data_IF_705231453895
#
_entry.id   IF_705231453895
#
_cell.length_a   1.000
_cell.length_b   1.000
_cell.length_c   1.000
_cell.angle_alpha   90.00
_cell.angle_beta   90.00
_cell.angle_gamma   90.00
#
_symmetry.space_group_name_H-M   'P 1'
#
loop_
_entity.id
_entity.type
_entity.pdbx_description
1 polymer ?
#
# COMPACT_ATOMS: atom_id res chain seq x y z
N UNK A 1 11.23 62.24 38.26
CA UNK A 1 11.33 61.18 37.71
C UNK A 1 10.43 61.23 36.25
N UNK A 2 11.48 61.24 34.85
CA UNK A 2 11.30 61.15 33.93
C UNK A 2 10.44 60.04 33.36
N UNK A 3 9.21 59.77 32.34
CA UNK A 3 8.36 58.86 31.85
C UNK A 3 8.98 59.31 30.63
N UNK A 4 9.82 58.49 29.86
CA UNK A 4 10.15 58.11 28.66
C UNK A 4 9.19 57.48 27.57
N UNK A 5 8.21 58.24 26.70
CA UNK A 5 7.31 57.72 25.74
C UNK A 5 8.58 56.64 24.79
N UNK A 6 8.70 56.11 25.06
CA UNK A 6 9.18 54.95 24.09
C UNK A 6 8.09 55.08 22.54
N UNK A 7 7.97 55.81 21.16
CA UNK A 7 7.32 55.50 20.42
C UNK A 7 7.59 54.42 19.17
N UNK A 8 6.54 53.48 19.00
CA UNK A 8 6.83 52.47 18.30
C UNK A 8 6.77 52.39 17.21
N UNK A 9 7.76 52.79 16.28
CA UNK A 9 7.99 52.67 14.74
C UNK A 9 7.02 51.93 14.25
N UNK A 10 6.12 51.50 13.82
CA UNK A 10 5.44 50.87 12.86
C UNK A 10 5.60 50.89 11.29
N UNK A 11 7.00 50.27 10.48
CA UNK A 11 6.92 50.02 9.51
C UNK A 11 6.02 49.36 8.82
N UNK A 12 5.29 50.11 7.85
CA UNK A 12 4.17 49.36 7.09
C UNK A 12 4.93 49.24 6.19
N UNK A 13 4.28 47.83 5.36
CA UNK A 13 5.30 47.49 4.07
C UNK A 13 5.21 48.12 2.96
N UNK A 14 5.80 48.63 2.83
CA UNK A 14 5.87 49.90 1.23
C UNK A 14 5.24 48.94 0.74
N UNK A 15 4.35 49.66 -0.72
CA UNK A 15 3.34 49.29 -1.53
C UNK A 15 4.65 48.75 -2.44
N UNK A 16 6.32 48.83 -2.67
CA UNK A 16 7.36 48.19 -3.65
C UNK A 16 7.33 47.09 -3.46
N UNK A 17 7.72 46.78 -1.92
CA UNK A 17 8.23 45.74 -1.36
C UNK A 17 7.08 44.60 -1.44
N UNK A 18 6.20 44.61 -1.44
CA UNK A 18 4.67 44.13 -1.53
C UNK A 18 4.68 43.16 -3.07
N UNK A 19 4.92 44.58 -4.08
CA UNK A 19 4.79 44.09 -5.06
C UNK A 19 6.11 43.39 -5.80
N UNK A 20 7.17 43.67 -5.33
CA UNK A 20 7.95 42.68 -5.50
C UNK A 20 8.40 41.35 -4.91
N UNK A 21 7.24 41.37 -3.80
CA UNK A 21 7.28 39.95 -2.90
C UNK A 21 6.32 38.87 -4.07
N UNK A 22 5.25 39.51 -4.12
CA UNK A 22 4.12 39.03 -5.30
C UNK A 22 4.91 38.32 -6.89
N UNK A 23 5.69 39.18 -7.08
CA UNK A 23 6.25 38.96 -8.48
C UNK A 23 7.53 38.63 -8.37
N UNK A 24 8.50 37.98 -6.88
CA UNK A 24 9.03 36.80 -6.85
C UNK A 24 8.29 35.66 -6.53
N UNK A 25 7.17 35.37 -5.67
CA UNK A 25 6.32 34.53 -5.59
C UNK A 25 6.09 33.64 -6.90
N UNK A 26 4.89 34.55 -7.57
CA UNK A 26 4.71 34.55 -8.88
C UNK A 26 6.39 33.53 -9.96
N UNK A 27 7.40 34.03 -9.89
CA UNK A 27 7.92 33.32 -10.64
C UNK A 27 8.53 32.17 -9.83
N UNK A 28 8.63 31.73 -9.15
CA UNK A 28 8.57 30.71 -7.97
C UNK A 28 7.83 29.93 -8.38
N UNK A 29 6.50 29.57 -7.80
CA UNK A 29 5.05 28.91 -8.67
C UNK A 29 5.18 29.00 -9.95
N UNK A 30 5.39 29.62 -11.21
CA UNK A 30 6.07 28.66 -12.48
C UNK A 30 6.94 27.95 -12.33
N UNK A 31 8.27 28.30 -11.56
CA UNK A 31 8.97 27.36 -11.50
C UNK A 31 9.01 26.00 -11.26
N UNK A 32 8.37 25.57 -10.09
CA UNK A 32 7.90 24.74 -9.23
C UNK A 32 6.90 24.22 -10.37
N UNK A 33 5.93 24.93 -11.01
CA UNK A 33 4.73 23.89 -11.65
C UNK A 33 5.47 23.32 -13.08
N UNK A 34 6.10 24.07 -13.47
CA UNK A 34 6.73 23.69 -14.46
C UNK A 34 7.76 22.31 -14.51
N UNK A 35 8.42 22.12 -13.24
CA UNK A 35 9.19 20.90 -12.85
C UNK A 35 8.00 20.01 -12.85
N UNK A 36 6.96 19.71 -11.80
CA UNK A 36 5.75 19.03 -11.35
C UNK A 36 5.61 18.67 -12.53
N UNK A 37 5.04 19.31 -13.34
CA UNK A 37 4.45 19.30 -15.02
C UNK A 37 5.46 18.02 -15.66
N UNK A 38 6.72 18.44 -15.94
CA UNK A 38 7.74 17.89 -16.46
C UNK A 38 7.61 15.99 -15.37
N UNK A 39 7.83 15.93 -14.19
CA UNK A 39 7.54 15.36 -13.37
C UNK A 39 7.30 14.09 -13.88
N UNK A 40 5.63 14.46 -13.58
CA UNK A 40 4.48 13.79 -14.17
C UNK A 40 4.10 13.18 -15.93
N UNK A 41 4.86 14.11 -16.56
CA UNK A 41 5.11 13.36 -17.69
C UNK A 41 6.12 12.31 -18.03
N UNK A 42 7.03 12.94 -17.18
CA UNK A 42 8.53 11.58 -17.78
C UNK A 42 7.92 10.34 -16.25
N UNK A 43 7.30 10.62 -15.44
CA UNK A 43 6.81 9.30 -14.84
C UNK A 43 5.69 8.79 -15.66
N UNK A 44 4.82 9.35 -16.05
CA UNK A 44 3.50 8.95 -16.88
C UNK A 44 4.79 8.17 -18.62
N UNK A 45 5.20 8.74 -18.88
CA UNK A 45 6.12 8.03 -20.09
C UNK A 45 6.89 6.88 -19.41
N UNK A 46 7.49 6.45 -17.95
CA UNK A 46 7.86 5.54 -17.52
C UNK A 46 7.07 4.74 -17.14
N UNK A 47 5.88 4.42 -16.95
CA UNK A 47 4.92 4.40 -17.10
C UNK A 47 4.65 2.77 -18.08
N UNK A 48 4.22 4.09 -19.13
CA UNK A 48 3.74 3.50 -20.65
C UNK A 48 5.09 2.54 -21.20
N UNK A 49 6.00 3.08 -20.88
CA UNK A 49 7.03 1.86 -21.33
C UNK A 49 7.27 0.41 -20.10
N UNK A 50 7.06 0.55 -18.79
CA UNK A 50 7.20 -0.61 -18.15
C UNK A 50 5.44 -1.70 -18.76
N UNK A 51 4.46 -0.95 -19.25
CA UNK A 51 3.72 -1.76 -19.70
C UNK A 51 4.19 -2.45 -20.62
N UNK A 52 4.47 -1.69 -21.80
CA UNK A 52 4.82 -1.99 -22.95
C UNK A 52 5.87 -3.60 -23.28
N UNK A 53 6.64 -3.34 -21.91
CA UNK A 53 7.57 -4.40 -21.80
C UNK A 53 6.99 -5.67 -21.18
N UNK A 54 6.03 -5.67 -19.97
CA UNK A 54 5.36 -6.76 -19.39
C UNK A 54 4.39 -7.39 -20.59
N UNK A 55 4.02 -6.45 -20.90
CA UNK A 55 2.95 -6.87 -22.68
C UNK A 55 3.74 -7.88 -23.36
N UNK A 56 5.10 -7.13 -23.69
CA UNK A 56 5.75 -8.13 -24.70
C UNK A 56 6.15 -9.48 -23.73
N UNK A 57 6.91 -9.76 -22.85
CA UNK A 57 6.83 -10.22 -21.90
C UNK A 57 5.98 -11.52 -21.81
N UNK A 58 4.61 -11.11 -21.44
CA UNK A 58 3.34 -12.38 -21.24
C UNK A 58 3.25 -12.57 -23.06
N UNK A 59 3.11 -12.33 -23.99
CA UNK A 59 3.36 -12.41 -25.62
C UNK A 59 4.48 -13.79 -25.27
N UNK A 60 5.59 -13.30 -25.05
CA UNK A 60 6.53 -14.22 -25.34
C UNK A 60 6.42 -15.39 -24.53
N UNK A 61 5.93 -15.40 -23.48
CA UNK A 61 5.82 -16.50 -22.52
C UNK A 61 4.50 -17.41 -22.89
N UNK A 62 3.10 -16.81 -23.64
CA UNK A 62 2.55 -17.60 -24.36
C UNK A 62 2.97 -18.22 -25.65
N UNK A 63 3.45 -17.70 -26.74
CA UNK A 63 4.14 -18.14 -27.80
C UNK A 63 5.47 -19.20 -27.33
N UNK A 64 6.16 -19.00 -25.98
CA UNK A 64 6.80 -20.24 -26.02
C UNK A 64 6.27 -21.33 -25.35
N UNK A 65 5.27 -21.23 -24.34
CA UNK A 65 4.36 -22.31 -24.05
C UNK A 65 3.91 -22.63 -24.97
N UNK A 66 2.76 -22.48 -26.28
CA UNK A 66 2.76 -23.22 -27.57
C UNK A 66 3.63 -24.04 -28.20
N UNK A 67 4.87 -23.27 -28.02
CA UNK A 67 5.90 -23.93 -29.12
C UNK A 67 6.11 -25.33 -28.36
N UNK A 68 6.00 -25.58 -27.26
CA UNK A 68 6.38 -26.49 -26.52
C UNK A 68 5.25 -27.40 -26.44
N UNK A 69 3.93 -27.36 -26.35
CA UNK A 69 2.88 -28.27 -26.45
C UNK A 69 2.73 -28.66 -27.75
N UNK A 70 2.84 -28.41 -28.97
CA UNK A 70 2.96 -29.50 -30.52
C UNK A 70 3.01 -28.18 -31.24
N UNK A 71 2.31 -28.90 -32.45
CA UNK A 71 2.18 -27.94 -33.48
C UNK A 71 0.95 -27.54 -33.49
N UNK A 72 0.93 -25.97 -33.58
CA UNK A 72 0.29 -25.03 -33.27
C UNK A 72 -0.48 -24.20 -34.30
N UNK A 73 -1.03 -22.91 -34.64
CA UNK A 73 -1.42 -22.72 -35.13
C UNK A 73 -2.17 -20.69 -34.56
N UNK A 74 -1.05 -19.71 -34.83
CA UNK A 74 -1.63 -18.88 -33.68
C UNK A 74 -1.44 -17.41 -34.64
N UNK A 75 -2.30 -16.16 -34.02
CA UNK A 75 -2.92 -15.14 -34.34
C UNK A 75 -2.57 -14.09 -33.31
N UNK A 76 -1.49 -13.13 -33.76
CA UNK A 76 -0.79 -12.31 -32.66
C UNK A 76 -1.97 -11.61 -31.66
N UNK A 77 -3.26 -11.28 -32.66
CA UNK A 77 -4.24 -10.35 -32.04
C UNK A 77 -4.39 -11.42 -30.71
N UNK A 78 -4.75 -12.56 -30.65
CA UNK A 78 -4.87 -13.05 -29.80
C UNK A 78 -3.90 -13.46 -28.27
N UNK A 79 -2.38 -12.73 -28.50
CA UNK A 79 -1.97 -13.08 -27.36
C UNK A 79 -2.14 -11.09 -26.91
N UNK A 80 -2.85 -10.12 -27.23
CA UNK A 80 -2.56 -8.82 -26.95
C UNK A 80 -3.88 -9.02 -25.63
N UNK A 81 -3.74 -8.80 -24.54
CA UNK A 81 -4.16 -8.44 -23.27
C UNK A 81 -5.34 -7.50 -23.01
N UNK A 82 -4.56 -6.46 -23.80
CA UNK A 82 -4.95 -4.53 -23.52
C UNK A 82 -5.27 -4.16 -25.04
N UNK A 83 -6.77 -3.90 -25.41
CA UNK A 83 -7.46 -3.16 -26.37
C UNK A 83 -6.83 -1.82 -26.99
N UNK A 84 -5.87 -1.69 -26.32
CA UNK A 84 -5.20 0.22 -26.01
C UNK A 84 -3.92 -0.05 -26.84
N UNK A 85 -3.65 -1.42 -26.76
CA UNK A 85 -1.88 -1.33 -27.73
C UNK A 85 -2.02 -2.55 -29.31
N UNK A 86 -1.23 -1.58 -29.52
CA UNK A 86 -0.97 -2.44 -31.17
C UNK A 86 0.08 -2.82 -31.91
N UNK A 87 0.22 -4.01 -32.58
CA UNK A 87 1.73 -4.29 -32.86
C UNK A 87 1.88 -3.29 -34.02
N UNK A 88 2.89 -2.47 -34.60
CA UNK A 88 3.29 -1.97 -35.67
C UNK A 88 4.25 -2.91 -36.33
N UNK A 89 4.77 -3.61 -36.10
CA UNK A 89 5.45 -4.75 -36.68
C UNK A 89 5.41 -5.67 -36.12
N UNK A 90 5.19 -6.79 -36.99
CA UNK A 90 5.60 -8.01 -36.46
C UNK A 90 5.90 -9.34 -37.47
N UNK A 91 6.91 -10.04 -37.20
CA UNK A 91 7.33 -11.19 -37.91
C UNK A 91 7.60 -11.99 -37.19
N UNK A 92 7.17 -13.56 -37.76
CA UNK A 92 7.44 -15.08 -37.12
C UNK A 92 8.72 -15.79 -38.45
N UNK A 93 9.48 -16.03 -37.73
CA UNK A 93 10.07 -16.84 -39.20
C UNK A 93 11.08 -18.37 -38.70
N UNK A 94 10.84 -19.08 -39.27
CA UNK A 94 11.14 -20.39 -39.40
C UNK A 94 11.81 -20.86 -40.79
N UNK A 95 11.75 -21.51 -41.83
CA UNK A 95 12.03 -21.54 -42.54
C UNK A 95 11.63 -20.49 -44.09
N UNK A 96 10.69 -19.51 -43.90
CA UNK A 96 9.92 -18.67 -44.21
C UNK A 96 9.27 -17.79 -43.31
N UNK A 97 8.96 -16.70 -43.65
CA UNK A 97 7.89 -16.03 -43.16
C UNK A 97 6.64 -16.28 -42.85
N UNK A 98 6.28 -16.97 -41.27
CA UNK A 98 4.58 -17.19 -41.01
C UNK A 98 3.43 -16.38 -41.17
N UNK A 99 2.57 -16.59 -42.24
CA UNK A 99 1.54 -15.48 -42.60
C UNK A 99 0.40 -15.97 -41.43
N UNK A 100 -0.17 -15.48 -40.32
CA UNK A 100 -1.59 -15.39 -40.24
C UNK A 100 -2.98 -16.10 -41.06
N UNK A 101 -2.52 -17.43 -41.22
CA UNK A 101 -3.41 -17.99 -42.06
C UNK A 101 -3.88 -19.38 -41.80
N UNK A 102 -5.01 -19.80 -41.21
CA UNK A 102 -5.44 -21.01 -40.45
C UNK A 102 -4.81 -22.48 -41.01
N UNK A 103 -4.17 -22.00 -42.40
CA UNK A 103 -3.39 -23.45 -42.99
C UNK A 103 -1.95 -23.76 -42.88
N UNK A 104 -1.31 -22.65 -42.12
CA UNK A 104 0.00 -22.24 -41.77
C UNK A 104 0.55 -23.07 -40.34
N UNK A 105 1.24 -24.29 -40.15
CA UNK A 105 1.60 -24.64 -38.90
C UNK A 105 3.08 -24.25 -38.40
N UNK A 106 3.02 -23.84 -37.45
CA UNK A 106 4.38 -23.52 -36.83
C UNK A 106 5.10 -25.00 -36.36
N UNK A 107 6.05 -25.27 -36.74
CA UNK A 107 6.49 -27.02 -36.34
C UNK A 107 7.58 -26.35 -34.96
N UNK A 108 6.89 -26.89 -33.86
CA UNK A 108 7.90 -26.68 -32.73
C UNK A 108 9.39 -27.57 -32.37
N UNK A 109 9.71 -28.41 -33.57
CA UNK A 109 11.10 -29.23 -33.66
C UNK A 109 11.88 -27.87 -34.35
N UNK A 110 11.35 -26.63 -34.58
CA UNK A 110 12.17 -25.74 -35.21
C UNK A 110 12.83 -24.22 -34.50
N UNK A 111 13.87 -23.87 -34.67
CA UNK A 111 13.69 -22.85 -34.21
C UNK A 111 12.59 -21.40 -34.78
N UNK A 112 12.16 -20.84 -33.61
CA UNK A 112 11.13 -19.60 -34.27
C UNK A 112 11.60 -17.82 -34.04
N UNK A 113 11.99 -17.68 -34.82
CA UNK A 113 12.44 -15.91 -34.66
C UNK A 113 11.34 -15.54 -34.80
N UNK A 114 10.91 -14.23 -33.47
CA UNK A 114 9.66 -13.55 -33.27
C UNK A 114 10.74 -12.15 -33.21
N UNK A 115 9.90 -11.27 -34.31
CA UNK A 115 10.72 -9.83 -34.15
C UNK A 115 9.10 -9.05 -34.35
N UNK A 116 9.08 -7.98 -33.44
CA UNK A 116 7.80 -7.42 -33.24
C UNK A 116 7.91 -6.22 -32.70
N UNK A 117 7.15 -4.75 -33.11
CA UNK A 117 7.02 -3.61 -32.51
C UNK A 117 5.66 -3.47 -31.85
N UNK A 118 5.82 -3.33 -30.31
CA UNK A 118 4.69 -2.71 -29.82
C UNK A 118 4.41 -1.49 -29.84
N UNK A 119 3.68 -0.83 -30.15
CA UNK A 119 3.62 0.55 -29.54
C UNK A 119 1.88 0.75 -28.73
N UNK A 120 1.70 2.05 -28.20
CA UNK A 120 0.61 2.59 -27.55
C UNK A 120 0.61 3.85 -28.12
N UNK A 121 0.00 5.23 -27.83
CA UNK A 121 -0.26 6.47 -28.34
C UNK A 121 0.77 7.03 -28.43
N UNK A 122 2.11 7.25 -27.62
CA UNK A 122 3.42 7.57 -26.86
C UNK A 122 4.76 7.27 -27.24
N UNK A 123 4.66 5.45 -27.17
CA UNK A 123 5.99 5.04 -27.08
C UNK A 123 5.83 3.88 -28.16
N UNK A 124 6.90 3.01 -28.20
CA UNK A 124 7.21 1.65 -28.96
C UNK A 124 8.50 0.99 -28.33
N UNK A 125 8.18 -0.20 -28.17
CA UNK A 125 8.70 -1.34 -27.73
C UNK A 125 9.48 -2.37 -29.12
N UNK A 126 10.65 -2.92 -28.84
CA UNK A 126 10.93 -3.40 -30.21
C UNK A 126 11.84 -5.07 -29.35
N UNK A 127 10.96 -5.88 -29.73
CA UNK A 127 11.72 -7.14 -29.20
C UNK A 127 12.29 -8.07 -30.38
N UNK A 128 13.26 -8.51 -30.30
CA UNK A 128 13.85 -9.62 -31.28
C UNK A 128 14.62 -10.60 -30.94
N UNK A 129 13.99 -11.77 -31.01
CA UNK A 129 14.19 -13.22 -29.97
C UNK A 129 14.10 -14.22 -30.84
N UNK A 130 14.37 -15.36 -30.44
CA UNK A 130 14.27 -16.65 -30.87
C UNK A 130 14.07 -17.72 -29.87
N UNK A 131 12.91 -18.56 -29.88
CA UNK A 131 12.36 -19.23 -29.20
C UNK A 131 12.75 -20.69 -29.84
N UNK A 132 13.79 -21.57 -29.10
CA UNK A 132 14.36 -22.78 -29.42
C UNK A 132 13.80 -23.62 -29.91
N UNK A 133 13.80 -24.68 -30.40
CA UNK A 133 13.43 -25.80 -31.20
C UNK A 133 13.16 -27.02 -29.49
N UNK A 134 11.85 -27.64 -29.46
CA UNK A 134 11.41 -28.31 -28.66
C UNK A 134 12.93 -29.41 -28.48
N UNK A 135 13.40 -30.28 -29.32
CA UNK A 135 14.13 -31.16 -29.45
C UNK A 135 15.90 -30.60 -28.69
N UNK A 136 15.50 -29.77 -28.64
CA UNK A 136 17.49 -29.26 -28.33
C UNK A 136 16.89 -28.58 -26.31
N UNK A 137 15.78 -28.61 -26.10
CA UNK A 137 15.10 -28.14 -24.87
C UNK A 137 15.44 -29.80 -24.04
N UNK A 138 15.92 -30.54 -24.27
CA UNK A 138 16.05 -31.69 -23.56
C UNK A 138 16.44 -31.55 -22.01
N UNK A 139 15.26 -32.10 -21.61
CA UNK A 139 14.35 -32.12 -19.98
C UNK A 139 15.22 -30.62 -18.77
N UNK A 140 15.64 -29.70 -19.37
CA UNK A 140 16.18 -28.44 -18.82
C UNK A 140 15.43 -27.44 -19.24
N UNK A 141 14.27 -27.59 -18.26
CA UNK A 141 13.92 -25.93 -17.18
C UNK A 141 14.55 -25.14 -18.23
N UNK A 142 14.78 -24.53 -19.08
CA UNK A 142 15.56 -23.47 -19.41
C UNK A 142 15.24 -22.04 -18.40
N UNK A 143 15.32 -22.35 -17.06
CA UNK A 143 15.03 -20.85 -15.88
C UNK A 143 15.55 -19.67 -16.77
N UNK A 144 14.64 -19.19 -17.53
CA UNK A 144 14.37 -17.34 -17.78
C UNK A 144 15.14 -17.06 -16.31
N UNK A 145 15.95 -15.84 -16.61
CA UNK A 145 16.15 -15.37 -15.29
C UNK A 145 14.72 -14.41 -15.40
N UNK A 146 14.04 -14.51 -14.47
CA UNK A 146 12.75 -13.68 -13.83
C UNK A 146 12.75 -12.06 -15.03
N UNK A 147 11.66 -11.80 -15.87
CA UNK A 147 11.69 -10.82 -16.28
C UNK A 147 12.31 -9.98 -14.73
N UNK A 148 13.78 -8.63 -15.40
CA UNK A 148 14.64 -8.01 -14.88
C UNK A 148 13.09 -7.27 -13.97
N UNK A 149 12.89 -7.46 -12.46
CA UNK A 149 11.63 -7.37 -11.50
C UNK A 149 11.93 -5.49 -12.01
N UNK A 150 10.84 -4.92 -12.25
CA UNK A 150 10.98 -3.31 -11.63
C UNK A 150 11.44 -3.37 -10.58
N UNK A 151 13.11 -2.39 -10.34
CA UNK A 151 13.60 -2.67 -9.24
C UNK A 151 13.06 -2.48 -7.79
N UNK A 152 12.88 -3.68 -6.78
CA UNK A 152 11.91 -3.33 -5.81
C UNK A 152 12.48 -2.16 -5.18
N UNK A 153 10.62 -1.90 -5.11
CA UNK A 153 10.58 -0.22 -4.70
C UNK A 153 11.15 -0.20 -3.72
N UNK A 154 12.37 0.51 -3.31
CA UNK A 154 12.65 0.77 -1.88
C UNK A 154 11.61 1.00 -0.76
N UNK A 155 12.10 0.39 0.10
CA UNK A 155 11.10 0.19 1.15
C UNK A 155 10.50 2.19 1.84
N UNK A 156 11.92 3.14 1.75
CA UNK A 156 11.24 4.33 2.47
C UNK A 156 10.52 4.82 0.89
N UNK A 157 10.45 4.32 -0.56
CA UNK A 157 10.10 5.26 -1.25
C UNK A 157 8.54 4.61 -1.57
N UNK A 158 8.22 3.28 -1.28
CA UNK A 158 7.28 2.59 -0.68
C UNK A 158 6.11 3.25 0.38
N UNK A 159 6.91 3.72 1.41
CA UNK A 159 5.99 4.00 2.37
C UNK A 159 5.47 5.55 2.00
N UNK A 160 6.46 6.37 1.20
CA UNK A 160 6.54 7.73 0.77
C UNK A 160 5.27 7.56 -0.71
N UNK A 161 5.44 6.92 -1.49
CA UNK A 161 4.42 7.17 -2.24
C UNK A 161 3.18 6.32 -1.89
N UNK A 162 2.80 5.37 -1.35
CA UNK A 162 2.06 4.58 -1.14
C UNK A 162 1.05 5.39 0.42
N UNK A 163 1.78 6.52 1.07
CA UNK A 163 1.18 7.07 2.16
C UNK A 163 1.03 6.15 3.37
N UNK A 164 1.80 5.38 3.62
CA UNK A 164 1.70 4.30 4.90
C UNK A 164 1.43 5.02 5.87
N UNK A 165 0.67 5.15 6.83
CA UNK A 165 0.31 4.51 8.42
C UNK A 165 0.56 4.31 9.12
N UNK A 166 0.31 3.10 9.07
CA UNK A 166 0.71 1.95 9.77
C UNK A 166 1.29 0.24 9.21
N UNK A 167 2.30 0.25 9.63
CA UNK A 167 3.21 -1.51 8.85
C UNK A 167 3.20 -2.12 10.01
N UNK A 168 3.07 -3.13 10.05
CA UNK A 168 2.59 -4.57 11.19
C UNK A 168 2.56 -5.47 10.99
N UNK A 169 1.80 -6.56 12.12
CA UNK A 169 0.91 -7.47 12.10
C UNK A 169 -0.49 -7.33 12.62
N UNK A 170 -0.64 -6.04 13.85
CA UNK A 170 -1.93 -6.25 14.47
C UNK A 170 -2.02 -4.29 14.16
N UNK A 171 -3.16 -4.06 14.59
CA UNK A 171 -3.65 -2.88 14.92
C UNK A 171 -4.72 -2.52 15.95
N UNK A 172 -4.03 -2.60 17.44
CA UNK A 172 -5.12 -2.50 18.67
C UNK A 172 -5.06 -1.57 19.29
N UNK A 173 -6.92 -1.04 18.73
CA UNK A 173 -7.18 0.38 19.04
C UNK A 173 -8.36 0.07 19.84
N UNK A 174 -8.06 0.35 21.53
CA UNK A 174 -8.89 0.61 22.64
C UNK A 174 -9.69 1.67 22.38
N UNK A 175 -10.73 1.70 23.38
CA UNK A 175 -12.04 2.97 23.62
C UNK A 175 -12.65 3.07 22.13
N UNK A 176 -12.99 4.51 21.75
CA UNK A 176 -13.53 4.79 20.70
C UNK A 176 -12.62 6.44 20.11
N UNK A 177 -12.31 5.55 19.41
CA UNK A 177 -10.84 6.88 18.59
C UNK A 177 -11.10 6.65 17.13
N UNK A 178 -10.66 7.62 16.17
CA UNK A 178 -10.83 7.84 14.95
C UNK A 178 -9.10 8.14 14.58
N UNK A 179 -9.26 6.94 13.63
CA UNK A 179 -8.36 7.24 12.77
C UNK A 179 -8.57 7.50 11.34
N UNK A 180 -7.59 8.80 11.39
CA UNK A 180 -7.69 9.60 10.24
C UNK A 180 -8.93 10.08 9.62
N UNK A 181 -9.59 11.64 9.98
CA UNK A 181 -10.44 12.70 8.81
C UNK A 181 -10.20 12.82 8.36
N UNK A 182 -9.04 12.90 7.40
CA UNK A 182 -8.42 13.30 6.26
C UNK A 182 -7.87 12.93 4.79
N UNK A 183 -8.80 10.88 4.95
CA UNK A 183 -8.30 10.07 3.99
C UNK A 183 -7.46 9.79 3.07
N UNK A 184 -6.48 10.12 3.22
CA UNK A 184 -5.48 10.01 1.91
C UNK A 184 -3.83 9.02 2.67
N UNK A 185 -4.28 7.71 3.83
CA UNK A 185 -3.61 7.16 4.69
C UNK A 185 -3.58 6.02 4.21
N UNK A 186 -2.68 4.77 4.23
CA UNK A 186 -3.03 3.40 3.77
C UNK A 186 -2.53 2.78 5.16
N UNK A 187 -2.99 1.70 5.60
CA UNK A 187 -2.91 0.71 6.29
C UNK A 187 -2.59 -0.44 5.85
N UNK A 188 -1.61 -1.22 6.17
CA UNK A 188 -0.90 -2.50 6.03
C UNK A 188 -0.51 -3.60 7.01
N UNK A 189 -1.75 -4.44 7.34
CA UNK A 189 -1.53 -5.34 8.61
C UNK A 189 -1.00 -6.47 7.59
N UNK A 190 0.33 -7.29 8.08
CA UNK A 190 0.81 -8.10 7.32
C UNK A 190 0.61 -9.78 8.40
N UNK A 191 0.40 -10.96 7.67
CA UNK A 191 0.65 -11.92 8.43
C UNK A 191 1.90 -12.40 9.38
N UNK A 192 2.74 -11.38 9.95
CA UNK A 192 3.86 -11.90 10.35
C UNK A 192 3.94 -12.77 11.90
N UNK A 193 2.44 -12.83 12.40
CA UNK A 193 1.89 -13.32 13.49
C UNK A 193 1.24 -14.13 13.31
N UNK A 194 1.08 -15.42 13.18
CA UNK A 194 0.23 -16.80 13.27
C UNK A 194 -1.12 -16.42 14.00
N UNK A 195 -1.87 -15.33 14.17
CA UNK A 195 -2.63 -14.98 15.32
C UNK A 195 -4.05 -14.38 14.66
N UNK A 196 -5.33 -14.79 15.06
CA UNK A 196 -6.24 -13.97 14.78
C UNK A 196 -6.12 -12.69 15.07
N UNK A 197 -6.95 -11.36 14.02
CA UNK A 197 -6.66 -10.07 14.21
C UNK A 197 -7.99 -9.80 15.11
N UNK A 198 -8.50 -8.82 15.82
CA UNK A 198 -9.52 -8.45 16.83
C UNK A 198 -9.95 -6.88 16.99
N UNK A 199 -10.98 -6.72 16.28
CA UNK A 199 -10.90 -4.87 16.75
C UNK A 199 -12.27 -4.99 17.70
N UNK A 200 -11.47 -4.85 19.07
CA UNK A 200 -12.48 -4.95 20.31
C UNK A 200 -13.23 -3.23 20.52
N UNK A 201 -12.69 -2.48 20.05
CA UNK A 201 -12.73 -0.87 20.39
C UNK A 201 -14.30 -0.36 19.54
N UNK A 202 -14.97 0.78 19.83
CA UNK A 202 -15.70 1.55 19.04
C UNK A 202 -15.38 2.32 18.27
N UNK A 203 -14.44 1.63 17.01
CA UNK A 203 -13.60 2.65 16.49
C UNK A 203 -14.02 3.01 15.07
N UNK A 204 -13.39 3.75 14.75
CA UNK A 204 -13.57 4.73 13.01
C UNK A 204 -12.45 4.61 12.43
N UNK A 205 -12.14 3.34 11.34
CA UNK A 205 -10.74 3.68 10.64
C UNK A 205 -11.36 4.55 9.33
N UNK A 206 -10.62 5.61 9.02
CA UNK A 206 -11.07 6.05 7.72
C UNK A 206 -9.96 6.52 6.58
N UNK A 207 -9.01 5.73 6.21
CA UNK A 207 -7.87 6.14 5.57
C UNK A 207 -8.62 5.41 3.78
N UNK A 208 -7.52 6.21 2.97
CA UNK A 208 -8.00 5.63 1.22
C UNK A 208 -8.14 3.82 1.71
N UNK A 209 -6.91 3.52 1.75
CA UNK A 209 -6.50 2.45 1.78
C UNK A 209 -6.01 1.11 3.24
N UNK A 210 -6.79 0.56 3.01
CA UNK A 210 -6.64 -1.14 4.13
C UNK A 210 -6.68 -2.15 3.23
N UNK A 211 -5.11 -2.85 4.05
CA UNK A 211 -4.77 -4.31 3.45
C UNK A 211 -4.69 -4.59 4.68
N UNK A 212 -5.43 -6.28 5.06
CA UNK A 212 -5.34 -6.78 6.13
C UNK A 212 -5.11 -8.33 5.45
N UNK A 213 -3.52 -8.74 5.59
CA UNK A 213 -3.15 -10.26 5.33
C UNK A 213 -2.77 -10.96 6.13
N UNK A 214 -3.84 -11.94 6.40
CA UNK A 214 -4.28 -12.94 7.73
C UNK A 214 -4.74 -14.17 7.36
N UNK A 215 -3.91 -14.28 6.32
CA UNK A 215 -4.20 -15.84 5.47
C UNK A 215 -4.34 -16.61 6.38
N UNK A 216 -4.86 -17.87 6.25
CA UNK A 216 -5.39 -18.82 7.36
C UNK A 216 -5.80 -18.56 8.41
N UNK A 217 -5.88 -17.51 8.97
CA UNK A 217 -6.84 -16.54 10.32
C UNK A 217 -7.46 -16.38 9.93
N UNK A 218 -8.36 -15.62 11.16
CA UNK A 218 -9.54 -14.77 10.99
C UNK A 218 -9.70 -13.35 11.63
N UNK A 219 -10.13 -12.28 10.87
CA UNK A 219 -10.18 -10.78 11.26
C UNK A 219 -11.32 -10.60 12.08
N UNK A 220 -11.92 -10.76 12.95
CA UNK A 220 -12.83 -11.03 14.44
C UNK A 220 -13.36 -9.16 14.74
N UNK A 221 -14.56 -8.57 14.15
CA UNK A 221 -14.86 -7.22 14.68
C UNK A 221 -16.05 -7.68 15.77
N UNK A 222 -15.92 -8.22 17.07
CA UNK A 222 -16.30 -7.74 18.30
C UNK A 222 -17.33 -6.73 18.40
N UNK A 223 -16.80 -5.77 18.31
CA UNK A 223 -17.38 -4.61 18.45
C UNK A 223 -17.93 -3.75 17.23
N UNK A 224 -18.38 -2.56 17.59
CA UNK A 224 -18.87 -1.46 16.63
C UNK A 224 -17.79 -0.68 15.87
N UNK A 225 -16.56 -0.81 15.66
CA UNK A 225 -15.81 -0.78 14.93
C UNK A 225 -16.42 -0.57 13.37
N UNK A 226 -16.03 1.00 12.89
CA UNK A 226 -16.33 0.83 11.13
C UNK A 226 -15.30 0.97 10.54
N UNK A 227 -14.70 0.33 9.41
CA UNK A 227 -13.70 -0.12 9.20
C UNK A 227 -13.71 1.13 7.36
N UNK A 228 -13.23 1.74 6.79
CA UNK A 228 -13.79 2.50 5.87
C UNK A 228 -14.16 3.46 5.91
N UNK A 229 -14.83 4.26 4.62
CA UNK A 229 -16.01 4.95 4.09
C UNK A 229 -16.42 4.95 2.59
N UNK A 230 -17.20 4.34 2.83
CA UNK A 230 -17.91 4.36 0.85
C UNK A 230 -17.18 5.33 0.02
N UNK A 231 -17.61 7.04 0.71
CA UNK A 231 -17.05 7.95 0.24
C UNK A 231 -15.65 8.13 -0.14
N UNK A 232 -14.72 8.05 0.70
CA UNK A 232 -13.17 8.40 1.24
C UNK A 232 -12.65 7.51 1.37
N UNK A 233 -12.69 5.63 1.32
CA UNK A 233 -11.97 4.82 0.98
C UNK A 233 -12.39 4.25 -0.24
N UNK A 234 -10.94 4.10 -0.71
CA UNK A 234 -11.04 3.24 -1.98
C UNK A 234 -10.95 1.88 -1.81
N UNK A 235 -10.17 0.84 -1.27
CA UNK A 235 -10.00 -0.25 -0.92
C UNK A 235 -10.02 -0.37 0.29
N UNK A 236 -10.83 -1.82 0.72
CA UNK A 236 -10.51 -2.76 2.02
C UNK A 236 -10.52 -3.92 1.30
N UNK A 237 -9.08 -4.37 1.55
CA UNK A 237 -8.88 -5.81 1.32
C UNK A 237 -8.55 -6.42 2.15
N UNK A 238 -8.94 -7.76 2.26
CA UNK A 238 -8.07 -8.83 3.78
C UNK A 238 -8.65 -9.97 2.99
N UNK A 239 -7.33 -10.41 3.25
CA UNK A 239 -6.86 -12.08 3.30
C UNK A 239 -7.28 -12.89 4.68
N UNK A 240 -7.98 -13.73 4.43
CA UNK A 240 -8.21 -14.09 5.82
C UNK A 240 -10.19 -14.49 5.99
N UNK A 241 -10.25 -15.36 6.82
CA UNK A 241 -11.81 -15.44 6.90
C UNK A 241 -12.16 -13.98 7.93
N UNK A 242 -13.35 -13.61 7.51
CA UNK A 242 -14.08 -11.96 8.30
C UNK A 242 -15.36 -12.32 9.29
N UNK A 243 -15.03 -12.65 10.66
CA UNK A 243 -16.54 -13.06 11.46
C UNK A 243 -17.04 -11.09 11.98
N UNK A 244 -18.12 -11.14 11.82
CA UNK A 244 -18.61 -9.62 11.95
C UNK A 244 -19.72 -9.70 13.25
N UNK A 245 -19.27 -9.65 14.39
CA UNK A 245 -20.30 -10.51 15.33
C UNK A 245 -20.49 -9.56 16.27
N UNK A 246 -20.50 -8.23 15.85
CA UNK A 246 -21.48 -6.85 16.46
C UNK A 246 -22.20 -6.55 15.65
N UNK A 247 -23.21 -5.95 16.07
CA UNK A 247 -24.31 -4.93 15.53
C UNK A 247 -24.45 -3.72 15.08
N UNK A 248 -23.28 -3.33 15.24
CA UNK A 248 -22.22 -1.81 14.89
C UNK A 248 -21.38 -2.20 14.16
N UNK A 249 -20.76 -3.15 13.66
CA UNK A 249 -19.54 -3.27 13.04
C UNK A 249 -20.19 -2.94 11.42
N UNK A 250 -19.39 -2.54 10.84
CA UNK A 250 -19.30 -1.65 9.38
C UNK A 250 -17.88 -1.71 8.68
N UNK A 251 -17.94 -2.63 7.26
CA UNK A 251 -16.98 -2.55 6.27
C UNK A 251 -17.17 -1.40 5.47
N UNK A 252 -16.50 -0.45 4.91
CA UNK A 252 -17.16 0.76 3.76
C UNK A 252 -15.93 0.83 2.94
N UNK A 253 -16.18 0.63 1.47
CA UNK A 253 -14.97 1.52 0.85
C UNK A 253 -16.00 1.41 -0.19
N UNK A 254 -14.92 1.93 -1.46
CA UNK A 254 -15.24 1.86 -3.07
C UNK A 254 -15.88 0.35 -3.54
N UNK A 255 -14.41 -0.10 -3.28
CA UNK A 255 -14.26 -1.85 -3.26
C UNK A 255 -13.91 -2.36 -1.73
N UNK A 256 -14.64 -3.22 -1.60
CA UNK A 256 -14.28 -4.54 -0.66
C UNK A 256 -14.18 -5.82 -1.15
N UNK A 257 -12.92 -5.98 -0.70
CA UNK A 257 -11.92 -7.36 -1.57
C UNK A 257 -12.13 -8.42 0.07
N UNK A 258 -12.90 -9.51 -0.04
CA UNK A 258 -12.30 -10.36 1.43
C UNK A 258 -12.27 -11.61 0.63
N UNK A 259 -10.75 -11.97 0.66
CA UNK A 259 -10.04 -13.15 0.00
C UNK A 259 -10.09 -14.56 1.12
N UNK A 260 -11.27 -14.73 1.65
CA UNK A 260 -12.01 -15.35 2.86
C UNK A 260 -13.27 -15.76 2.71
N UNK A 261 -14.35 -16.50 3.69
CA UNK A 261 -15.10 -16.29 4.22
C UNK A 261 -15.73 -15.51 4.78
N UNK A 262 -16.62 -15.03 4.90
CA UNK A 262 -17.37 -13.87 5.84
C UNK A 262 -18.77 -14.53 6.54
N UNK A 263 -18.44 -14.41 7.99
CA UNK A 263 -19.61 -15.04 8.58
C UNK A 263 -20.63 -13.44 9.36
N UNK A 264 -21.85 -13.47 9.16
CA UNK A 264 -22.56 -11.98 10.12
C UNK A 264 -22.98 -12.86 11.18
N UNK A 265 -22.27 -12.83 12.45
CA UNK A 265 -22.95 -13.34 13.62
C UNK A 265 -23.99 -12.23 14.50
N UNK A 266 -23.96 -11.33 13.60
CA UNK A 266 -24.62 -10.17 14.35
C UNK A 266 -25.14 -9.40 13.01
N UNK A 267 -26.03 -7.64 13.38
CA UNK A 267 -26.70 -7.27 12.85
C UNK A 267 -25.94 -6.18 11.42
N UNK A 268 -24.48 -6.67 11.39
CA UNK A 268 -23.28 -5.74 10.82
C UNK A 268 -23.49 -5.64 9.67
N UNK A 269 -22.94 -4.48 8.71
CA UNK A 269 -23.02 -4.29 7.27
C UNK A 269 -22.00 -3.91 6.29
N UNK A 270 -21.67 -4.77 5.31
CA UNK A 270 -20.31 -4.45 4.59
C UNK A 270 -21.17 -3.56 3.26
N UNK A 271 -20.96 -2.17 2.45
CA UNK A 271 -21.60 -1.09 1.67
C UNK A 271 -20.55 -0.77 1.17
N UNK A 272 -20.37 -1.13 0.14
CA UNK A 272 -19.75 -0.42 -1.10
C UNK A 272 -20.30 -0.50 -2.16
N UNK A 273 -19.34 0.13 -3.26
CA UNK A 273 -19.43 -0.07 -4.84
C UNK A 273 -19.40 -1.24 -5.68
N UNK A 274 -17.91 -1.80 -5.04
CA UNK A 274 -17.99 -3.75 -5.59
C UNK A 274 -17.99 -4.06 -3.86
N UNK A 275 -18.22 -5.23 -4.14
CA UNK A 275 -17.84 -6.77 -3.07
C UNK A 275 -17.38 -7.50 -3.98
N UNK A 276 -16.66 -8.28 -3.36
CA UNK A 276 -15.53 -9.66 -3.98
C UNK A 276 -15.16 -10.05 -2.99
N UNK A 277 -15.99 -11.19 -2.94
CA UNK A 277 -16.03 -12.70 -1.91
C UNK A 277 -15.61 -13.47 -2.38
N UNK A 278 -13.84 -14.40 -2.05
CA UNK A 278 -13.82 -15.47 -2.76
C UNK A 278 -14.32 -16.59 -2.17
N UNK A 279 -14.70 -16.73 -0.91
CA UNK A 279 -15.47 -17.26 0.10
C UNK A 279 -16.59 -17.98 -0.01
N UNK A 280 -17.79 -18.79 1.19
CA UNK A 280 -18.28 -18.82 1.61
C UNK A 280 -19.59 -17.65 2.35
N UNK A 281 -20.35 -17.32 2.37
CA UNK A 281 -20.98 -15.94 3.28
C UNK A 281 -22.48 -16.35 3.45
N UNK A 282 -22.01 -16.58 4.99
CA UNK A 282 -23.04 -16.78 6.25
C UNK A 282 -23.47 -15.61 6.79
N UNK A 283 -24.99 -15.47 6.66
CA UNK A 283 -25.92 -15.05 7.56
C UNK A 283 -26.35 -15.65 9.00
N UNK A 284 -25.77 -15.42 9.99
CA UNK A 284 -26.60 -15.71 10.97
C UNK A 284 -27.59 -15.04 11.92
N UNK A 285 -27.70 -13.71 11.60
CA UNK A 285 -28.43 -12.50 12.00
C UNK A 285 -29.61 -12.28 11.21
N UNK A 286 -30.98 -11.69 11.12
CA UNK A 286 -31.54 -11.27 10.28
C UNK A 286 -31.59 -9.79 9.46
N UNK A 287 -31.18 -9.44 10.47
CA UNK A 287 -30.91 -7.56 9.94
C UNK A 287 -28.80 -7.40 9.40
N UNK A 288 -28.34 -8.37 9.35
CA UNK A 288 -27.28 -8.20 8.51
C UNK A 288 -27.52 -8.29 6.83
N UNK A 289 -26.55 -6.99 6.11
CA UNK A 289 -26.75 -7.04 4.85
C UNK A 289 -25.21 -6.45 4.40
N UNK A 290 -24.89 -7.04 3.24
CA UNK A 290 -24.19 -6.58 2.22
C UNK A 290 -24.99 -5.85 1.53
N UNK A 291 -24.33 -4.86 0.73
CA UNK A 291 -24.99 -3.28 0.03
C UNK A 291 -24.01 -2.88 -0.55
N UNK A 292 -24.52 -3.68 -2.39
CA UNK A 292 -23.39 -3.10 -3.17
C UNK A 292 -23.74 -2.99 -4.48
N UNK A 293 -23.45 -1.87 -5.47
CA UNK A 293 -23.82 -1.75 -6.98
C UNK A 293 -23.41 -3.12 -7.66
N UNK A 294 -22.77 -3.53 -7.80
CA UNK A 294 -21.74 -4.71 -8.12
C UNK A 294 -21.20 -5.90 -6.79
N UNK A 295 -21.54 -7.30 -6.81
CA UNK A 295 -21.59 -8.03 -6.02
C UNK A 295 -20.79 -9.74 -6.50
N UNK A 296 -19.76 -9.99 -6.26
CA UNK A 296 -18.82 -11.55 -6.83
C UNK A 296 -18.96 -12.10 -5.89
N UNK A 297 -19.76 -13.09 -5.03
CA UNK A 297 -19.30 -14.25 -4.15
C UNK A 297 -18.62 -15.23 -4.92
N UNK A 298 -17.66 -15.70 -5.05
CA UNK A 298 -17.04 -17.31 -5.14
C UNK A 298 -17.64 -18.61 -4.57
N UNK A 299 -17.67 -18.57 -3.21
CA UNK A 299 -18.44 -19.98 -2.55
C UNK A 299 -20.15 -19.75 -2.35
N UNK A 300 -20.85 -20.40 -1.71
CA UNK A 300 -22.36 -20.40 -1.50
C UNK A 300 -22.55 -19.10 -0.29
N UNK A 301 -23.91 -18.56 -0.72
CA UNK A 301 -24.77 -17.97 0.26
C UNK A 301 -25.52 -18.40 0.72
N UNK A 302 -25.49 -18.35 2.30
CA UNK A 302 -26.54 -18.77 3.53
C UNK A 302 -27.15 -17.70 3.67
N UNK A 303 -28.56 -17.59 3.67
CA UNK A 303 -29.43 -16.19 3.67
C UNK A 303 -30.45 -16.51 4.55
N UNK A 304 -30.64 -15.73 5.63
CA UNK A 304 -31.37 -15.60 6.48
C UNK A 304 -33.05 -14.79 6.05
N UNK A 305 -32.68 -14.18 5.12
CA UNK A 305 -33.92 -13.23 4.44
C UNK A 305 -33.67 -12.78 3.22
N UNK A 306 -34.39 -12.66 2.13
CA UNK A 306 -34.03 -11.93 1.11
C UNK A 306 -33.30 -10.77 1.15
N UNK A 307 -33.25 -9.79 2.17
CA UNK A 307 -32.46 -8.82 2.18
C UNK A 307 -31.41 -8.88 2.91
N UNK A 308 -30.45 -10.07 2.71
CA UNK A 308 -29.00 -10.15 3.47
C UNK A 308 -28.14 -9.44 2.65
N UNK A 309 -28.14 -9.61 1.13
CA UNK A 309 -27.82 -9.25 -0.06
C UNK A 309 -28.70 -8.21 -0.97
N UNK A 310 -28.35 -6.92 -1.11
CA UNK A 310 -28.90 -5.95 -2.01
C UNK A 310 -27.79 -5.58 -2.95
N UNK A 311 -27.58 -5.98 -3.95
CA UNK A 311 -27.21 -5.57 -5.33
C UNK A 311 -27.08 -6.29 -6.31
N UNK A 312 -26.56 -5.81 -7.81
CA UNK A 312 -26.27 -7.12 -8.20
C UNK A 312 -25.36 -7.84 -8.42
N UNK A 313 -26.14 -9.77 -8.14
CA UNK A 313 -25.09 -10.51 -8.52
C UNK A 313 -24.65 -11.26 -9.74
N UNK A 314 -23.12 -10.47 -9.64
CA UNK A 314 -22.37 -11.36 -11.08
C UNK A 314 -21.47 -12.63 -10.69
N UNK A 315 -21.14 -13.44 -11.77
CA UNK A 315 -20.03 -14.18 -11.27
C UNK A 315 -18.91 -13.80 -10.90
N UNK A 316 -17.88 -14.99 -10.23
CA UNK A 316 -16.70 -14.28 -9.35
C UNK A 316 -15.84 -14.45 -10.32
N UNK A 317 -15.08 -13.40 -9.96
CA UNK A 317 -13.60 -13.67 -10.67
C UNK A 317 -12.68 -13.14 -10.00
N UNK A 318 -11.12 -14.14 -9.78
CA UNK A 318 -10.45 -14.24 -8.93
C UNK A 318 -9.11 -12.90 -9.52
N UNK A 319 -9.20 -12.45 -10.76
CA UNK A 319 -8.08 -11.93 -11.10
C UNK A 319 -8.71 -10.36 -10.41
N UNK A 320 -10.21 -10.46 -9.62
CA UNK A 320 -10.73 -8.49 -9.21
C UNK A 320 -10.05 -8.52 -7.99
N UNK A 321 -9.06 -9.86 -7.22
CA UNK A 321 -8.90 -9.36 -6.13
C UNK A 321 -7.59 -8.75 -6.01
N UNK A 322 -7.80 -7.59 -5.18
CA UNK A 322 -6.46 -6.86 -5.25
C UNK A 322 -5.25 -7.45 -4.51
N UNK A 323 -4.07 -7.23 -5.24
CA UNK A 323 -3.09 -7.58 -4.70
C UNK A 323 -2.40 -6.61 -3.34
N UNK A 324 -2.07 -7.77 -2.43
CA UNK A 324 -1.59 -7.24 -1.19
C UNK A 324 0.00 -7.12 -1.14
N UNK A 325 0.05 -5.45 -0.42
CA UNK A 325 1.79 -5.07 -0.94
C UNK A 325 2.58 -6.70 -0.01
N UNK A 326 3.56 -6.76 -0.74
CA UNK A 326 4.65 -7.55 -0.67
C UNK A 326 5.61 -7.37 -0.18
N UNK A 327 5.54 -5.83 0.15
CA UNK A 327 7.76 -4.94 0.40
C UNK A 327 8.02 -5.46 1.42
N UNK A 328 9.26 -5.82 1.57
CA UNK A 328 9.84 -6.37 2.93
C UNK A 328 10.66 -5.69 3.38
N UNK A 329 10.18 -5.50 5.13
CA UNK A 329 10.72 -4.67 5.62
C UNK A 329 12.22 -4.86 5.64
N UNK A 330 13.29 -3.88 5.54
CA UNK A 330 14.91 -3.64 5.21
C UNK A 330 15.10 -4.37 6.88
N UNK A 331 16.10 -4.57 7.05
CA UNK A 331 17.33 -4.32 8.98
C UNK A 331 17.03 -3.00 8.83
N UNK A 332 17.07 -2.51 10.60
CA UNK A 332 17.43 -1.30 10.82
C UNK A 332 19.24 -1.23 10.05
N UNK A 333 19.84 0.33 10.12
CA UNK A 333 21.24 0.43 10.29
C UNK A 333 22.19 0.10 11.39
N UNK A 334 22.96 -0.47 10.72
CA UNK A 334 24.01 -0.57 12.32
C UNK A 334 23.88 0.67 13.24
N UNK A 335 24.47 0.34 14.26
CA UNK A 335 24.00 1.10 15.54
C UNK A 335 24.67 2.62 15.50
N UNK A 336 25.98 2.12 15.14
CA UNK A 336 27.19 3.80 14.75
C UNK A 336 26.31 4.31 13.62
N UNK A 337 25.62 4.06 12.62
CA UNK A 337 24.74 5.23 12.22
C UNK A 337 23.91 5.89 12.33
N UNK A 338 23.43 5.77 14.03
CA UNK A 338 22.62 5.86 14.42
C UNK A 338 23.19 7.27 15.42
N UNK A 339 24.64 7.32 16.06
CA UNK A 339 25.43 8.17 16.41
C UNK A 339 25.49 9.54 15.85
N UNK A 340 26.22 8.61 14.42
CA UNK A 340 26.81 9.81 13.33
C UNK A 340 25.38 10.47 13.04
N UNK A 341 24.21 10.11 12.85
CA UNK A 341 23.20 10.92 12.25
C UNK A 341 21.94 11.16 13.94
N UNK A 342 23.07 11.48 15.06
CA UNK A 342 22.30 12.63 15.90
C UNK A 342 21.35 11.70 16.69
N UNK A 343 21.41 10.41 16.74
CA UNK A 343 19.98 9.89 17.55
C UNK A 343 20.68 10.05 19.06
N UNK A 344 19.81 10.14 19.88
CA UNK A 344 20.18 9.72 21.11
C UNK A 344 19.84 8.52 21.45
N UNK A 345 21.58 7.59 21.97
CA UNK A 345 21.23 6.08 22.12
C UNK A 345 21.31 5.82 24.00
N UNK A 346 19.86 5.41 24.11
CA UNK A 346 19.25 4.81 25.19
C UNK A 346 19.67 3.73 25.90
N UNK A 347 19.97 3.48 27.03
CA UNK A 347 21.03 2.25 27.58
C UNK A 347 19.34 1.47 27.83
N UNK A 348 19.47 0.04 27.95
CA UNK A 348 18.74 -1.30 28.53
C UNK A 348 17.83 -0.09 29.74
N UNK A 349 16.92 -0.68 29.81
CA UNK A 349 15.89 0.00 31.21
C UNK A 349 16.21 1.70 31.61
N UNK A 350 16.76 2.15 30.99
CA UNK A 350 16.65 4.01 31.02
C UNK A 350 14.88 4.40 30.52
N UNK A 351 14.49 4.93 31.53
CA UNK A 351 13.24 5.74 30.59
C UNK A 351 13.59 6.69 29.62
N UNK A 352 12.99 7.86 28.89
CA UNK A 352 13.17 8.81 28.03
C UNK A 352 12.76 9.93 28.34
N UNK A 353 13.01 11.02 28.72
CA UNK A 353 12.03 12.18 28.48
C UNK A 353 12.16 13.24 27.08
N UNK A 354 11.11 12.84 26.15
CA UNK A 354 11.15 13.54 24.89
C UNK A 354 10.57 15.20 25.14
N UNK A 355 11.75 15.59 24.00
CA UNK A 355 11.78 17.20 23.62
C UNK A 355 11.40 17.25 22.17
N UNK A 356 11.12 18.13 21.92
CA UNK A 356 10.99 18.36 20.15
C UNK A 356 11.28 18.29 19.54
N UNK A 357 11.39 17.29 18.39
CA UNK A 357 12.05 17.11 17.49
C UNK A 357 13.20 16.25 17.75
N UNK A 358 13.13 15.05 18.97
CA UNK A 358 14.27 14.75 19.24
C UNK A 358 13.92 13.32 18.40
N UNK A 359 15.50 12.78 18.05
CA UNK A 359 15.60 11.67 17.07
C UNK A 359 16.14 10.52 18.39
N UNK A 360 15.71 9.44 18.47
CA UNK A 360 15.88 8.39 19.85
C UNK A 360 16.27 6.89 18.95
N UNK A 361 17.53 6.38 19.69
CA UNK A 361 17.76 4.83 19.42
C UNK A 361 17.89 4.32 20.17
N UNK A 362 17.67 3.44 20.30
CA UNK A 362 17.33 1.98 21.45
C UNK A 362 17.01 0.11 21.47
N UNK A 363 17.62 -0.54 22.27
CA UNK A 363 16.54 -1.38 22.56
C UNK A 363 15.30 -1.53 22.82
N UNK A 364 14.78 -1.83 23.89
CA UNK A 364 13.66 -1.38 23.84
C UNK A 364 13.22 0.02 24.78
N UNK A 365 12.58 1.14 24.38
CA UNK A 365 12.59 2.44 24.63
C UNK A 365 11.52 2.21 25.41
N UNK A 366 10.87 2.64 26.24
CA UNK A 366 10.15 3.07 27.68
C UNK A 366 10.24 4.60 28.00
N UNK A 367 9.21 5.90 27.34
CA UNK A 367 9.35 7.31 27.48
C UNK A 367 8.76 7.36 28.66
N UNK A 368 9.34 8.53 29.85
CA UNK A 368 8.64 9.04 30.88
C UNK A 368 7.17 9.12 31.07
N UNK A 369 6.54 9.21 31.79
CA UNK A 369 5.29 9.20 32.26
C UNK A 369 4.62 10.93 32.39
N UNK A 370 3.74 11.17 31.21
CA UNK A 370 3.39 12.50 31.37
C UNK A 370 4.22 13.76 30.37
N UNK A 371 4.04 13.84 29.63
CA UNK A 371 4.54 14.98 28.51
C UNK A 371 3.92 16.06 28.43
N UNK A 372 3.94 17.48 28.09
CA UNK A 372 3.64 18.31 27.20
C UNK A 372 3.27 17.73 25.74
N UNK A 373 2.14 18.55 25.02
CA UNK A 373 2.12 18.33 23.46
C UNK A 373 3.90 18.42 23.05
N UNK A 374 4.12 16.82 21.89
CA UNK A 374 5.24 17.08 21.18
C UNK A 374 5.43 16.91 19.83
N UNK A 375 6.74 17.20 19.14
CA UNK A 375 6.31 17.20 17.74
C UNK A 375 7.91 17.18 17.33
N UNK A 376 7.87 15.81 15.93
CA UNK A 376 8.50 15.99 14.85
C UNK A 376 9.64 14.72 15.70
N UNK A 377 8.96 13.99 16.72
CA UNK A 377 9.86 12.85 17.13
C UNK A 377 10.22 11.84 16.60
N UNK A 378 11.05 11.19 16.52
CA UNK A 378 11.51 9.67 15.98
C UNK A 378 12.16 9.21 16.39
N UNK A 379 11.56 7.61 17.07
CA UNK A 379 11.92 6.76 18.06
C UNK A 379 12.08 5.37 17.25
N UNK A 380 13.45 4.73 17.30
CA UNK A 380 14.00 4.10 16.95
C UNK A 380 13.98 2.51 17.66
N UNK A 381 13.46 1.68 17.70
CA UNK A 381 13.95 0.48 18.92
C UNK A 381 13.86 -0.43 18.08
N UNK A 382 14.92 -1.14 18.60
CA UNK A 382 15.26 -2.92 18.25
C UNK A 382 14.16 -3.35 18.28
N UNK A 383 13.15 -3.44 19.51
CA UNK A 383 12.36 -4.58 20.09
C UNK A 383 11.17 -3.67 20.37
N UNK A 384 10.71 -3.12 21.44
CA UNK A 384 9.51 -2.57 21.98
C UNK A 384 9.60 -1.18 21.89
N UNK A 385 8.80 -0.38 21.92
CA UNK A 385 8.25 0.75 22.34
C UNK A 385 7.20 1.04 23.25
N UNK A 386 7.42 1.59 24.11
CA UNK A 386 6.20 2.01 25.54
C UNK A 386 6.24 3.28 25.84
N UNK A 387 4.84 3.99 25.65
CA UNK A 387 4.50 5.31 25.43
C UNK A 387 3.41 5.37 26.19
N UNK A 388 3.71 4.98 27.88
CA UNK A 388 2.40 4.64 28.21
C UNK A 388 2.46 5.83 29.25
N UNK A 389 0.82 6.34 29.93
CA UNK A 389 0.31 7.26 30.37
C UNK A 389 0.50 8.76 29.93
N UNK A 390 0.71 9.04 28.73
CA UNK A 390 1.36 10.21 28.08
C UNK A 390 0.53 11.18 27.66
N UNK A 391 -1.01 10.69 28.84
CA UNK A 391 -1.92 11.74 29.54
C UNK A 391 -2.88 12.52 28.20
N UNK A 392 -2.93 13.53 28.39
CA UNK A 392 -3.88 14.30 27.71
C UNK A 392 -3.41 14.75 26.51
N UNK A 393 -1.84 14.67 26.49
CA UNK A 393 -0.66 15.16 25.49
C UNK A 393 -0.96 14.44 24.21
N UNK A 394 -0.66 15.08 23.09
CA UNK A 394 -0.30 14.39 21.88
C UNK A 394 1.22 14.30 21.45
N UNK A 395 1.34 13.31 20.67
CA UNK A 395 2.87 13.06 19.64
C UNK A 395 2.11 13.23 18.45
N UNK A 396 3.36 14.04 17.85
CA UNK A 396 3.73 14.00 16.73
C UNK A 396 4.91 13.11 15.99
N UNK A 397 5.25 12.26 15.04
CA UNK A 397 6.17 11.60 14.87
C UNK A 397 6.25 10.69 13.98
N UNK A 398 7.42 9.81 13.99
CA UNK A 398 7.63 8.24 13.66
C UNK A 398 8.13 7.25 14.81
N UNK A 399 7.37 6.25 14.85
CA UNK A 399 7.81 5.02 15.94
C UNK A 399 8.09 3.94 14.97
N UNK A 400 9.50 3.25 15.20
CA UNK A 400 10.18 2.31 14.70
C UNK A 400 10.44 0.98 15.66
N UNK A 401 9.63 0.20 15.42
CA UNK A 401 9.89 -0.76 15.94
C UNK A 401 10.11 -1.77 15.19
N UNK A 402 10.79 -2.31 14.39
CA UNK A 402 10.87 -3.35 13.12
C UNK A 402 10.55 -4.94 13.60
N UNK A 403 11.28 -4.99 14.91
CA UNK A 403 11.25 -5.99 15.68
C UNK A 403 10.40 -6.73 16.83
N UNK A 404 9.59 -5.50 17.20
CA UNK A 404 8.57 -5.46 18.57
C UNK A 404 7.40 -4.66 18.16
N UNK A 405 6.78 -4.69 18.82
CA UNK A 405 5.15 -3.29 19.08
C UNK A 405 5.63 -2.25 19.62
N UNK A 406 4.44 -1.44 19.41
CA UNK A 406 4.91 0.10 19.64
C UNK A 406 3.29 -0.54 20.55
N UNK A 407 3.61 0.51 21.77
CA UNK A 407 2.38 0.57 22.78
C UNK A 407 2.43 2.26 22.66
N UNK A 408 0.62 2.76 22.50
CA UNK A 408 0.56 4.16 22.92
C UNK A 408 -0.40 4.41 23.74
N UNK A 409 -0.30 5.51 25.07
CA UNK A 409 -1.38 6.03 25.80
C UNK A 409 -1.32 7.22 26.01
N UNK A 410 -1.76 7.97 25.05
CA UNK A 410 -2.10 9.40 25.18
C UNK A 410 -2.91 10.55 24.54
N UNK A 411 -3.44 11.09 24.08
CA UNK A 411 -4.69 11.65 23.67
C UNK A 411 -4.92 11.84 21.85
N UNK A 412 -3.61 11.86 21.10
CA UNK A 412 -3.33 11.38 20.20
C UNK A 412 -2.13 11.27 19.69
N UNK A 413 -2.40 10.93 18.25
CA UNK A 413 -0.95 10.37 17.73
C UNK A 413 -1.07 11.25 16.17
N UNK A 414 -0.26 11.78 16.05
CA UNK A 414 0.34 12.25 14.24
C UNK A 414 0.97 11.46 13.58
N UNK A 415 1.52 10.85 12.55
CA UNK A 415 2.50 10.12 12.15
C UNK A 415 2.38 9.21 11.81
N UNK A 416 3.69 8.68 11.56
CA UNK A 416 3.86 7.12 10.99
C UNK A 416 3.84 5.57 12.16
N UNK A 417 3.26 4.71 11.86
CA UNK A 417 4.27 3.65 13.03
C UNK A 417 4.65 2.01 11.77
N UNK A 418 5.78 1.66 12.28
CA UNK A 418 6.65 0.50 11.71
C UNK A 418 6.41 -0.51 13.04
N UNK A 419 5.81 -1.52 13.28
CA UNK A 419 5.86 -2.63 14.33
C UNK A 419 5.69 -3.51 13.90
N UNK A 420 6.60 -5.01 13.63
CA UNK A 420 6.59 -5.88 13.00
C UNK A 420 4.99 -6.35 14.46
N UNK A 421 5.23 -6.69 15.50
CA UNK A 421 4.36 -7.45 16.18
C UNK A 421 2.68 -6.31 16.43
N UNK A 422 2.93 -4.98 16.00
CA UNK A 422 1.82 -4.19 15.82
C UNK A 422 1.79 -3.27 16.85
N UNK A 423 0.62 -1.85 16.48
CA UNK A 423 0.31 -0.98 17.66
C UNK A 423 -0.84 -1.11 18.24
N UNK A 424 -0.21 -0.89 19.34
CA UNK A 424 -1.52 -0.62 20.53
C UNK A 424 -1.66 0.23 20.97
N UNK A 425 -3.36 0.98 21.04
CA UNK A 425 -3.25 2.07 21.83
C UNK A 425 -4.85 1.69 23.05
N UNK A 426 -4.05 2.89 24.01
CA UNK A 426 -5.11 2.91 25.04
C UNK A 426 -6.02 3.78 25.19
N UNK A 427 -7.04 3.77 25.71
CA UNK A 427 -7.70 5.21 25.88
C UNK A 427 -9.13 5.12 24.73
N UNK A 428 -8.50 6.33 24.63
CA UNK A 428 -9.53 6.90 23.42
C UNK A 428 -8.66 8.27 22.29
N UNK A 429 -7.37 7.60 22.00
CA UNK A 429 -6.51 8.24 21.14
C UNK A 429 -7.33 9.14 19.85
N UNK A 430 -6.97 10.10 19.22
CA UNK A 430 -7.10 10.68 17.51
C UNK A 430 -5.72 10.43 17.12
N UNK A 431 -5.94 9.24 16.43
CA UNK A 431 -5.06 8.87 15.13
C UNK A 431 -4.97 9.56 13.99
N UNK A 432 -4.09 10.26 13.71
CA UNK A 432 -3.97 10.72 11.86
C UNK A 432 -2.78 10.79 11.75
N UNK A 433 -3.26 10.25 10.45
CA UNK A 433 -1.01 10.01 9.30
C UNK A 433 -1.06 11.36 9.19
N UNK A 434 0.17 11.03 8.85
CA UNK A 434 0.73 12.54 8.35
C UNK A 434 2.24 10.93 7.29
N UNK A 435 2.39 11.82 6.27
CA UNK A 435 3.23 11.34 5.20
C UNK A 435 4.60 11.62 5.93
N UNK A 436 5.73 10.48 5.51
CA UNK A 436 6.95 9.81 6.53
C UNK A 436 7.85 11.06 5.63
N UNK A 437 7.75 11.72 4.52
CA UNK A 437 8.30 12.46 3.92
C UNK A 437 8.34 14.23 4.37
N UNK A 438 7.40 13.90 5.75
CA UNK A 438 7.35 15.56 6.86
C UNK A 438 8.57 15.67 7.79
N UNK A 439 8.95 13.96 8.03
CA UNK A 439 9.88 13.75 9.03
C UNK A 439 11.42 13.14 8.43
N UNK A 440 11.63 13.16 7.03
CA UNK A 440 12.66 12.44 6.76
C UNK A 440 13.11 13.74 5.20
N UNK A 441 14.10 13.88 4.97
CA UNK A 441 13.93 14.45 3.83
C UNK A 441 14.17 13.53 2.38
N UNK A 442 15.02 12.39 2.87
CA UNK A 442 15.35 11.27 1.75
C UNK A 442 15.48 10.41 2.57
N UNK A 443 15.76 9.16 1.91
CA UNK A 443 15.99 8.01 1.68
C UNK A 443 17.33 7.45 2.81
N UNK A 444 18.84 8.60 3.02
CA UNK A 444 19.34 8.87 3.50
C UNK A 444 19.42 8.90 4.79
N UNK A 445 18.28 9.89 5.22
CA UNK A 445 18.05 9.88 6.55
C UNK A 445 17.43 8.76 7.62
N UNK A 446 16.81 8.04 6.91
CA UNK A 446 16.03 6.68 6.94
C UNK A 446 16.85 6.02 7.75
N UNK A 447 15.89 5.55 8.55
CA UNK A 447 16.71 4.25 10.16
C UNK A 447 16.98 2.88 9.20
N UNK A 448 16.10 2.53 8.17
CA UNK A 448 16.45 1.12 7.73
C UNK A 448 17.65 1.50 6.52
N UNK A 449 17.73 0.14 6.37
CA UNK A 449 18.72 0.00 5.21
C UNK A 449 18.02 0.45 4.28
N UNK A 450 18.95 0.63 3.10
CA UNK A 450 18.26 0.96 1.96
C UNK A 450 18.90 -0.51 0.88
N UNK A 451 18.00 -1.03 0.39
CA UNK A 451 18.21 -2.29 -0.24
C UNK A 451 18.81 -1.71 -1.76
N UNK A 452 19.94 -1.49 -2.12
CA UNK A 452 20.49 -0.55 -3.33
C UNK A 452 21.80 -2.02 -3.70
N UNK A 453 21.46 -2.48 -5.04
CA UNK A 453 22.60 -2.43 -5.28
C UNK A 453 23.51 -1.30 -6.18
N UNK A 454 24.54 -1.18 -5.46
CA UNK A 454 25.47 -0.05 -5.71
C UNK A 454 26.19 -0.40 -7.63
#
# INVERSE_FOLDING_TARGET
MSKRKLQHNQSGITMIELLLTLTISAFLISITAGVLISTVETNNRAQHHIQLRQEANVIMTQLRNHHQEGKYFTCFEDYLGNDELTFETITLTQDSEIQCDLNTHIDPEKDLHVSFTLADFEQEYELNTTIESRDRMGETKVDMPPPEQPPEEDFFTYLKSNNVFVYGSHLGISGSSVVNENTVGTIVIHNLNETDLSFNGNNRINVENIFINKEGQRVIFSSSTKMGNRNTTDTVSIRGDVELNNGGAEISAETVAIDGNVEFGSSAQITANQVIISGDVVFKNWAATIVADDIQIGGNITYRQPGNVEGSLAPFREELLPEHPETSQPPLREDSWYEENEYSTIEPHETVRLEDGDKIFGNSITVETWHPDRENVVIVSKEDIHIENFGGSKLTGVLLAPNGEVTFDGNGFEGVVIARDGFHTFGNPSLTFKNIDNYFSGVHEFPFEVNGNE
#
